data_IF_770108138308
#
_entry.id   IF_770108138308
#
_cell.length_a   1.000
_cell.length_b   1.000
_cell.length_c   1.000
_cell.angle_alpha   90.00
_cell.angle_beta   90.00
_cell.angle_gamma   90.00
#
_symmetry.space_group_name_H-M   'P 1'
#
loop_
_entity.id
_entity.type
_entity.pdbx_description
1 polymer ?
#
# COMPACT_ATOMS: atom_id res chain seq x y z
N UNK A 1 -29.64 -34.64 40.38
CA UNK A 1 -28.15 -35.25 40.86
C UNK A 1 -28.15 -35.36 42.54
N UNK A 2 -29.20 -35.70 42.81
CA UNK A 2 -28.74 -36.13 44.83
C UNK A 2 -28.28 -37.42 44.78
N UNK A 3 -27.91 -38.30 43.54
CA UNK A 3 -27.67 -39.80 43.97
C UNK A 3 -26.35 -39.86 42.99
N UNK A 4 -25.54 -39.16 42.78
CA UNK A 4 -23.96 -39.01 42.47
C UNK A 4 -22.65 -39.28 43.25
N UNK A 5 -22.11 -40.25 43.69
CA UNK A 5 -21.10 -40.09 44.51
C UNK A 5 -20.26 -38.83 43.98
N UNK A 6 -19.45 -37.58 45.35
CA UNK A 6 -18.77 -36.63 45.12
C UNK A 6 -17.72 -36.96 44.24
N UNK A 7 -16.97 -38.04 44.43
CA UNK A 7 -15.70 -38.36 42.90
C UNK A 7 -16.29 -38.17 41.89
N UNK A 8 -17.50 -38.77 41.04
CA UNK A 8 -18.26 -38.80 40.03
C UNK A 8 -18.55 -37.13 39.48
N UNK A 9 -19.00 -36.54 40.88
CA UNK A 9 -19.37 -35.20 40.56
C UNK A 9 -18.18 -34.02 40.35
N UNK A 10 -17.01 -34.65 40.67
CA UNK A 10 -15.47 -33.68 40.76
C UNK A 10 -14.79 -34.06 39.45
N UNK A 11 -15.09 -35.11 38.84
CA UNK A 11 -14.64 -35.58 37.17
C UNK A 11 -15.55 -35.01 36.15
N UNK A 12 -16.95 -34.78 36.96
CA UNK A 12 -17.94 -33.68 35.78
C UNK A 12 -17.20 -32.59 35.47
N UNK A 13 -17.15 -32.32 36.59
CA UNK A 13 -16.56 -30.54 36.97
C UNK A 13 -15.35 -30.36 35.94
N UNK A 14 -14.68 -31.29 35.91
CA UNK A 14 -13.07 -31.44 35.69
C UNK A 14 -13.23 -31.19 34.27
N UNK A 15 -13.86 -32.82 33.49
CA UNK A 15 -14.22 -32.35 31.98
C UNK A 15 -14.83 -30.76 31.80
N UNK A 16 -15.90 -30.58 32.12
CA UNK A 16 -16.44 -29.33 32.18
C UNK A 16 -15.62 -28.44 31.62
N UNK A 17 -14.32 -27.93 32.95
CA UNK A 17 -13.60 -27.52 32.88
C UNK A 17 -12.51 -26.90 31.70
N UNK A 18 -11.87 -28.56 31.39
CA UNK A 18 -10.85 -28.93 30.53
C UNK A 18 -11.90 -28.17 28.99
N UNK A 19 -13.26 -28.71 28.59
CA UNK A 19 -13.88 -28.74 27.83
C UNK A 19 -13.71 -27.18 27.27
N UNK A 20 -14.58 -26.13 28.46
CA UNK A 20 -14.40 -24.97 28.57
C UNK A 20 -12.95 -24.18 28.05
N UNK A 21 -11.94 -24.47 28.49
CA UNK A 21 -10.49 -23.65 28.09
C UNK A 21 -9.90 -24.31 26.69
N UNK A 22 -10.76 -25.50 26.52
CA UNK A 22 -10.39 -25.87 24.97
C UNK A 22 -11.08 -24.79 24.14
N UNK A 23 -12.20 -25.02 24.08
CA UNK A 23 -13.19 -23.84 23.31
C UNK A 23 -12.86 -22.36 23.46
N UNK A 24 -12.26 -21.50 24.93
CA UNK A 24 -11.27 -20.30 24.58
C UNK A 24 -10.12 -20.20 23.92
N UNK A 25 -9.69 -21.22 24.20
CA UNK A 25 -8.39 -21.07 22.93
C UNK A 25 -9.08 -21.65 21.47
N UNK A 26 -9.39 -22.03 20.83
CA UNK A 26 -10.04 -22.01 19.61
C UNK A 26 -10.68 -21.27 19.58
N UNK A 27 -11.12 -20.67 20.24
CA UNK A 27 -12.45 -18.96 19.77
C UNK A 27 -11.09 -18.16 19.31
N UNK A 28 -10.00 -17.92 20.81
CA UNK A 28 -9.13 -16.59 20.80
C UNK A 28 -8.09 -17.17 19.70
N UNK A 29 -7.98 -18.32 18.96
CA UNK A 29 -6.79 -18.54 17.60
C UNK A 29 -8.01 -18.35 16.76
N UNK A 30 -9.05 -18.62 16.84
CA UNK A 30 -9.92 -18.26 15.59
C UNK A 30 -9.66 -16.16 15.57
N UNK A 31 -10.10 -15.97 16.68
CA UNK A 31 -10.39 -14.43 16.96
C UNK A 31 -9.40 -13.72 16.14
N UNK A 32 -7.84 -14.42 16.72
CA UNK A 32 -6.61 -13.57 16.46
C UNK A 32 -6.64 -13.43 15.30
N UNK A 33 -6.57 -14.32 14.12
CA UNK A 33 -6.66 -14.89 12.75
C UNK A 33 -7.52 -13.68 12.21
N UNK A 34 -8.93 -13.50 12.42
CA UNK A 34 -9.58 -12.47 12.11
C UNK A 34 -9.34 -10.96 12.27
N UNK A 35 -8.86 -10.69 13.05
CA UNK A 35 -7.95 -9.84 13.41
C UNK A 35 -7.05 -9.43 12.57
N UNK A 36 -6.40 -10.55 12.41
CA UNK A 36 -5.06 -10.13 11.63
C UNK A 36 -5.00 -9.85 10.03
N UNK A 37 -5.73 -10.41 10.01
CA UNK A 37 -6.44 -10.52 8.22
C UNK A 37 -6.92 -9.33 8.15
N UNK A 38 -7.94 -8.79 8.73
CA UNK A 38 -8.51 -7.46 8.56
C UNK A 38 -7.81 -6.36 8.76
N UNK A 39 -6.27 -6.58 9.87
CA UNK A 39 -5.35 -5.49 9.80
C UNK A 39 -4.64 -5.06 8.47
N UNK A 40 -4.24 -6.21 8.19
CA UNK A 40 -3.38 -6.71 6.85
C UNK A 40 -4.07 -5.78 5.62
N UNK A 41 -5.41 -6.23 5.36
CA UNK A 41 -6.27 -5.73 4.63
C UNK A 41 -6.20 -4.16 4.66
N UNK A 42 -6.74 -3.73 5.61
CA UNK A 42 -6.68 -2.00 5.99
C UNK A 42 -5.24 -1.55 5.63
N UNK A 43 -3.94 -2.15 5.77
CA UNK A 43 -2.77 -1.73 6.27
C UNK A 43 -2.23 -1.77 4.83
N UNK A 44 -2.58 -2.63 3.97
CA UNK A 44 -2.25 -3.07 2.46
C UNK A 44 -3.36 -1.53 1.57
N UNK A 45 -4.28 -1.62 2.01
CA UNK A 45 -5.29 -0.37 1.20
C UNK A 45 -4.85 0.81 1.31
N UNK A 46 -4.45 1.00 3.01
CA UNK A 46 -3.40 2.38 3.56
C UNK A 46 -1.72 3.05 3.07
N UNK A 47 -1.31 1.66 3.06
CA UNK A 47 -0.20 1.78 2.01
C UNK A 47 -0.35 2.55 0.50
N UNK A 48 -1.33 1.77 -0.25
CA UNK A 48 -1.30 2.14 -1.66
C UNK A 48 -1.90 3.19 -1.78
N UNK A 49 -3.00 4.08 -0.85
CA UNK A 49 -3.79 5.28 -0.92
C UNK A 49 -2.56 5.89 -0.31
N UNK A 50 -1.73 6.02 0.53
CA UNK A 50 -0.69 6.67 0.84
C UNK A 50 0.15 6.89 -0.28
N UNK A 51 0.60 6.27 -1.27
CA UNK A 51 1.62 5.98 -2.48
C UNK A 51 0.31 6.75 -3.43
N UNK A 52 -0.34 6.64 -3.65
CA UNK A 52 -1.42 7.54 -4.44
C UNK A 52 -1.60 9.04 -4.37
N UNK A 53 -1.58 8.86 -2.90
CA UNK A 53 -1.69 10.78 -2.53
C UNK A 53 0.17 11.18 -2.48
N UNK A 54 0.90 10.74 -2.54
CA UNK A 54 1.94 11.06 -2.66
C UNK A 54 2.46 11.15 -4.06
N UNK A 55 2.33 10.53 -4.91
CA UNK A 55 2.07 11.45 -6.62
C UNK A 55 1.42 12.28 -6.82
N UNK A 56 0.53 12.31 -6.34
CA UNK A 56 -0.69 13.42 -6.15
C UNK A 56 0.22 14.92 -6.09
N UNK A 57 0.20 15.01 -4.74
CA UNK A 57 0.96 16.25 -3.98
C UNK A 57 2.06 16.08 -4.56
N UNK A 58 3.19 15.31 -5.25
CA UNK A 58 4.66 15.49 -6.43
C UNK A 58 4.16 16.25 -7.37
N UNK A 59 3.07 15.68 -8.26
CA UNK A 59 2.46 16.39 -9.46
C UNK A 59 1.80 18.12 -8.83
N UNK A 60 1.04 18.01 -7.74
CA UNK A 60 0.33 19.45 -7.59
C UNK A 60 1.23 20.52 -6.95
N UNK A 61 2.63 20.43 -6.74
CA UNK A 61 3.77 20.79 -6.29
C UNK A 61 4.13 21.24 -7.86
N UNK A 62 4.40 20.63 -8.87
CA UNK A 62 4.75 20.56 -9.91
C UNK A 62 3.94 22.38 -11.09
N UNK A 63 2.73 21.85 -10.91
CA UNK A 63 1.87 22.64 -11.40
C UNK A 63 2.06 23.69 -10.69
N UNK A 64 2.25 24.23 -9.00
CA UNK A 64 2.54 25.57 -8.42
C UNK A 64 3.69 26.24 -9.08
N UNK A 65 4.75 25.66 -9.26
CA UNK A 65 6.37 25.70 -9.75
C UNK A 65 5.37 26.36 -11.73
N UNK A 66 5.03 25.66 -12.16
CA UNK A 66 4.16 26.03 -13.09
C UNK A 66 3.72 27.55 -13.58
N UNK A 67 2.86 27.55 -12.33
CA UNK A 67 1.72 29.04 -12.02
C UNK A 67 3.17 29.66 -11.90
N UNK A 68 3.85 29.57 -10.68
CA UNK A 68 4.36 30.81 -10.08
C UNK A 68 5.71 31.51 -11.44
N UNK A 69 5.89 30.43 -12.18
CA UNK A 69 6.67 30.86 -13.77
C UNK A 69 5.78 31.87 -14.89
N UNK A 70 4.19 31.30 -14.89
CA UNK A 70 3.64 31.75 -15.64
C UNK A 70 3.10 33.41 -15.10
N UNK A 71 3.03 33.42 -13.58
CA UNK A 71 2.58 35.06 -13.34
C UNK A 71 3.37 35.56 -13.41
N UNK A 72 4.98 35.71 -13.43
CA UNK A 72 6.31 36.03 -14.39
C UNK A 72 5.80 36.55 -15.55
N UNK A 73 5.77 36.09 -16.40
CA UNK A 73 5.47 35.58 -17.65
C UNK A 73 4.03 37.16 -17.53
N UNK A 74 2.64 36.94 -17.41
CA UNK A 74 1.81 37.80 -17.15
C UNK A 74 2.22 38.95 -16.73
N UNK A 75 3.29 39.28 -15.95
CA UNK A 75 4.24 40.49 -15.48
C UNK A 75 4.81 41.15 -16.24
N UNK A 76 5.17 40.45 -17.60
CA UNK A 76 5.99 41.15 -18.65
C UNK A 76 7.62 40.51 -18.59
N UNK A 77 8.10 40.04 -17.33
CA UNK A 77 9.09 39.40 -17.63
C UNK A 77 9.90 38.53 -17.96
N UNK A 78 9.13 37.72 -18.79
CA UNK A 78 9.42 36.47 -19.80
C UNK A 78 8.42 36.84 -20.77
N UNK A 79 8.74 36.26 -22.05
CA UNK A 79 7.71 35.49 -23.13
C UNK A 79 7.80 34.47 -23.03
N UNK A 80 6.31 33.83 -23.36
CA UNK A 80 5.74 32.54 -23.21
C UNK A 80 6.70 31.33 -22.96
N UNK A 81 7.26 31.76 -24.71
CA UNK A 81 8.09 30.27 -24.97
C UNK A 81 9.49 30.28 -24.21
N UNK A 82 9.81 31.85 -23.13
CA UNK A 82 10.67 31.70 -22.35
C UNK A 82 10.33 30.76 -20.91
N UNK A 83 9.19 31.44 -20.72
CA UNK A 83 8.42 30.81 -19.14
C UNK A 83 8.12 29.11 -19.78
N UNK A 84 7.64 29.00 -20.60
CA UNK A 84 7.56 27.40 -20.88
C UNK A 84 8.61 26.64 -20.49
N UNK A 85 10.19 27.37 -21.60
CA UNK A 85 11.32 26.68 -21.35
C UNK A 85 11.99 26.68 -20.09
N UNK A 86 11.99 27.46 -19.10
CA UNK A 86 12.37 27.32 -17.92
C UNK A 86 11.51 26.69 -17.11
N UNK A 87 10.28 26.29 -17.19
CA UNK A 87 9.37 25.65 -16.24
C UNK A 87 9.76 23.96 -16.83
N UNK A 88 10.03 23.80 -17.80
CA UNK A 88 10.41 22.79 -18.34
C UNK A 88 11.95 21.95 -18.09
N UNK A 89 12.63 23.05 -18.18
CA UNK A 89 14.32 22.71 -17.73
C UNK A 89 14.42 22.91 -16.15
N UNK A 90 13.39 23.62 -15.27
CA UNK A 90 13.38 22.88 -13.63
C UNK A 90 12.86 21.94 -13.67
N UNK A 91 11.37 21.16 -14.26
CA UNK A 91 11.07 19.86 -14.09
C UNK A 91 11.86 19.05 -14.50
N UNK A 92 12.64 18.81 -15.38
CA UNK A 92 13.62 17.66 -16.13
C UNK A 92 14.55 17.69 -15.11
N UNK A 93 15.17 18.68 -13.99
CA UNK A 93 16.07 18.03 -13.05
C UNK A 93 15.30 17.43 -11.65
N UNK A 94 13.98 18.00 -11.32
CA UNK A 94 13.70 17.84 -10.61
C UNK A 94 13.05 16.47 -9.91
N UNK A 95 13.18 15.91 -8.91
CA UNK A 95 13.74 14.78 -8.49
C UNK A 95 12.62 14.47 -6.73
N UNK A 96 12.09 13.05 -6.33
CA UNK A 96 11.97 13.17 -5.00
C UNK A 96 11.92 11.66 -4.83
N UNK A 97 12.24 11.50 -3.48
CA UNK A 97 11.78 9.77 -2.99
C UNK A 97 13.19 9.53 -3.38
N UNK A 98 13.03 8.25 -4.01
CA UNK A 98 14.40 7.84 -4.28
C UNK A 98 15.06 7.78 -6.07
N UNK A 99 13.66 7.27 -6.43
CA UNK A 99 14.16 7.72 -8.07
C UNK A 99 12.69 8.16 -8.63
N UNK A 100 11.99 8.72 -8.03
CA UNK A 100 10.91 9.85 -8.27
C UNK A 100 11.37 10.72 -9.55
N UNK A 101 10.49 10.57 -10.99
CA UNK A 101 10.89 12.31 -11.49
C UNK A 101 9.62 12.15 -12.14
N UNK A 102 9.44 13.19 -13.27
CA UNK A 102 8.57 14.07 -13.59
C UNK A 102 8.50 13.81 -15.16
N UNK A 103 7.30 13.74 -16.09
CA UNK A 103 7.59 14.02 -17.28
C UNK A 103 6.43 14.86 -17.53
N UNK A 104 5.88 15.60 -18.67
CA UNK A 104 5.18 16.90 -19.79
C UNK A 104 4.93 16.38 -20.79
N UNK A 105 4.22 16.44 -21.03
CA UNK A 105 3.40 16.58 -22.83
C UNK A 105 2.77 17.34 -22.91
N UNK A 106 2.69 17.82 -24.18
CA UNK A 106 1.49 18.69 -24.47
C UNK A 106 0.28 17.84 -24.95
N UNK A 107 -0.80 19.04 -25.29
CA UNK A 107 -2.22 18.16 -24.98
C UNK A 107 -2.62 16.87 -26.55
N UNK A 108 -1.84 17.49 -27.38
CA UNK A 108 -1.46 16.15 -28.89
C UNK A 108 -0.28 15.23 -28.72
N UNK A 109 0.17 15.13 -27.53
CA UNK A 109 1.07 14.26 -27.40
C UNK A 109 2.52 14.31 -27.51
N UNK A 110 3.00 15.45 -27.90
CA UNK A 110 4.25 16.05 -27.80
C UNK A 110 5.17 16.50 -26.62
N UNK A 111 5.96 15.42 -26.31
CA UNK A 111 6.73 14.95 -25.05
C UNK A 111 7.71 16.38 -24.67
N UNK A 112 7.70 17.03 -23.92
CA UNK A 112 8.30 18.20 -23.37
C UNK A 112 9.76 17.79 -22.35
N UNK A 113 9.27 16.99 -21.73
CA UNK A 113 10.40 16.55 -20.87
C UNK A 113 9.82 15.46 -20.40
N UNK A 114 10.94 14.45 -20.57
CA UNK A 114 11.09 12.82 -20.02
C UNK A 114 12.86 12.81 -19.72
N UNK A 115 13.53 12.97 -18.57
CA UNK A 115 14.95 12.92 -18.22
C UNK A 115 15.74 13.35 -19.09
N UNK A 116 15.51 14.35 -20.18
CA UNK A 116 16.29 14.56 -21.35
C UNK A 116 16.53 13.90 -22.14
N UNK A 117 15.88 12.67 -22.34
CA UNK A 117 15.76 11.36 -23.41
C UNK A 117 15.69 12.41 -24.54
N UNK A 118 15.75 11.12 -25.51
CA UNK A 118 15.85 11.60 -27.22
C UNK A 118 14.20 11.77 -27.84
N UNK A 119 13.40 11.54 -26.78
CA UNK A 119 12.02 11.75 -27.29
C UNK A 119 11.49 12.86 -26.81
N UNK A 120 12.20 13.56 -26.05
CA UNK A 120 11.68 15.15 -25.82
C UNK A 120 11.47 15.93 -27.25
N UNK A 121 10.53 16.16 -27.69
CA UNK A 121 10.52 17.44 -29.14
C UNK A 121 9.39 16.36 -29.93
N UNK A 122 9.39 14.96 -29.38
CA UNK A 122 8.45 14.01 -30.66
C UNK A 122 7.17 13.99 -30.00
N UNK A 123 6.33 13.38 -30.97
CA UNK A 123 5.22 12.92 -30.80
C UNK A 123 5.23 11.68 -30.57
N UNK A 124 4.39 11.02 -28.94
CA UNK A 124 4.33 9.90 -28.53
C UNK A 124 2.59 9.63 -28.41
N UNK A 125 1.74 9.74 -28.60
CA UNK A 125 0.42 10.01 -28.73
C UNK A 125 -0.02 8.60 -29.37
N UNK A 126 0.50 8.08 -29.91
CA UNK A 126 0.21 7.00 -30.41
C UNK A 126 1.27 5.46 -29.56
N UNK A 127 1.94 6.23 -28.56
CA UNK A 127 2.73 5.19 -28.18
C UNK A 127 1.57 4.16 -27.25
N UNK A 128 2.41 3.07 -27.54
CA UNK A 128 1.86 1.71 -26.79
C UNK A 128 2.76 1.27 -25.70
N UNK A 129 2.08 0.46 -24.18
CA UNK A 129 2.81 -0.31 -23.75
C UNK A 129 3.53 -1.90 -23.77
N UNK A 130 4.02 -2.39 -23.41
CA UNK A 130 4.82 -3.78 -23.83
C UNK A 130 3.67 -4.69 -23.52
N UNK A 131 2.17 -4.63 -22.94
CA UNK A 131 1.13 -5.05 -23.57
C UNK A 131 -0.11 -4.83 -24.11
N UNK A 132 0.45 -3.55 -25.13
CA UNK A 132 -0.56 -3.08 -26.23
C UNK A 132 -1.05 -2.05 -25.70
N UNK A 133 -1.11 -1.67 -24.18
CA UNK A 133 -2.21 -0.32 -23.94
C UNK A 133 -1.54 0.82 -23.94
N UNK A 134 -2.55 1.82 -24.39
CA UNK A 134 -2.39 3.44 -25.17
C UNK A 134 -2.03 4.10 -24.21
N UNK A 135 -1.31 3.85 -23.35
CA UNK A 135 -0.74 4.73 -22.22
C UNK A 135 -0.87 6.08 -22.24
N UNK A 136 -0.17 6.68 -23.44
CA UNK A 136 -0.27 8.18 -23.66
C UNK A 136 -2.00 8.72 -23.71
N UNK A 137 -2.54 8.41 -24.57
CA UNK A 137 -3.88 8.81 -24.66
C UNK A 137 -4.56 8.54 -22.98
N UNK A 138 -4.10 7.65 -22.81
CA UNK A 138 -4.70 7.34 -21.20
C UNK A 138 -4.13 8.51 -20.23
N UNK A 139 -3.02 8.48 -20.60
CA UNK A 139 -2.25 9.54 -19.47
C UNK A 139 -3.26 10.99 -19.72
N UNK A 140 -3.22 11.17 -20.85
CA UNK A 140 -3.56 12.80 -21.30
C UNK A 140 -5.05 12.91 -21.15
N UNK A 141 -5.73 11.88 -21.36
CA UNK A 141 -7.26 11.77 -20.86
C UNK A 141 -7.22 11.65 -19.44
N UNK A 142 -6.65 11.50 -18.71
CA UNK A 142 -6.82 11.14 -17.46
C UNK A 142 -6.02 12.43 -16.53
N UNK A 143 -5.55 13.19 -17.02
CA UNK A 143 -4.81 14.30 -16.81
C UNK A 143 -5.60 15.98 -17.24
N UNK A 144 -6.41 15.24 -18.16
CA UNK A 144 -7.30 16.45 -18.70
C UNK A 144 -8.60 16.38 -17.57
N UNK A 145 -9.30 15.54 -16.66
CA UNK A 145 -9.85 15.67 -15.97
C UNK A 145 -9.86 16.64 -15.16
N UNK A 146 -10.99 17.43 -14.54
CA UNK A 146 -10.70 18.67 -13.53
C UNK A 146 -9.86 18.42 -12.31
N UNK A 147 -9.27 17.54 -11.37
CA UNK A 147 -8.97 17.33 -10.70
C UNK A 147 -7.58 16.13 -11.24
N UNK A 148 -7.41 16.15 -12.00
CA UNK A 148 -6.26 14.82 -12.69
C UNK A 148 -6.95 13.86 -12.73
N UNK A 149 -5.99 13.01 -12.73
CA UNK A 149 -6.57 11.16 -12.87
C UNK A 149 -5.41 9.65 -12.89
N UNK A 150 -5.51 9.02 -12.38
CA UNK A 150 -5.01 7.71 -12.08
C UNK A 150 -4.44 7.33 -13.69
N UNK A 151 -3.30 6.56 -13.87
CA UNK A 151 -3.05 5.65 -15.33
C UNK A 151 -2.34 4.60 -14.66
N UNK A 152 -2.40 3.44 -14.97
CA UNK A 152 -1.71 2.29 -14.42
C UNK A 152 -1.56 1.43 -15.98
N UNK A 153 0.23 1.16 -16.68
CA UNK A 153 0.70 1.17 -17.39
C UNK A 153 2.05 0.44 -17.09
N UNK A 154 2.62 -0.55 -17.93
CA UNK A 154 4.34 -0.66 -17.83
C UNK A 154 5.10 0.13 -18.44
N UNK A 155 6.01 0.20 -17.83
CA UNK A 155 7.27 1.37 -18.28
C UNK A 155 8.13 1.52 -17.62
N UNK A 156 9.42 0.88 -18.49
CA UNK A 156 11.10 0.54 -17.78
C UNK A 156 11.45 1.39 -16.84
N UNK A 157 12.32 1.19 -16.24
CA UNK A 157 12.29 2.23 -14.70
C UNK A 157 14.10 2.89 -15.80
N UNK A 158 14.04 4.12 -15.23
CA UNK A 158 15.06 4.56 -15.74
C UNK A 158 16.63 3.93 -15.34
N UNK A 159 17.05 3.96 -16.94
CA UNK A 159 18.36 2.98 -16.96
C UNK A 159 18.22 1.38 -17.42
N UNK A 160 16.90 1.25 -17.18
CA UNK A 160 16.58 -0.09 -17.88
C UNK A 160 15.69 -0.67 -18.77
N UNK A 161 15.56 -1.32 -19.21
CA UNK A 161 15.11 -1.85 -20.45
C UNK A 161 13.36 -2.81 -20.18
N UNK A 162 13.61 -3.67 -19.32
CA UNK A 162 12.68 -4.44 -19.30
C UNK A 162 11.48 -3.67 -18.26
N UNK A 163 10.34 -3.53 -18.79
CA UNK A 163 9.02 -2.69 -18.65
C UNK A 163 9.10 -3.30 -16.85
N UNK A 164 8.40 -2.33 -15.78
CA UNK A 164 7.65 -2.79 -14.64
C UNK A 164 6.15 -2.56 -14.49
N UNK A 165 5.56 -2.67 -13.67
CA UNK A 165 4.06 -2.22 -13.66
C UNK A 165 4.44 -0.83 -13.02
N UNK A 166 3.34 -0.32 -13.80
CA UNK A 166 3.46 1.56 -13.19
C UNK A 166 2.49 2.04 -13.00
N UNK A 167 1.83 2.98 -11.48
CA UNK A 167 1.04 3.28 -10.99
C UNK A 167 0.94 4.94 -11.30
N UNK A 168 0.79 5.43 -12.27
CA UNK A 168 0.65 7.41 -12.68
C UNK A 168 -0.66 8.22 -12.08
N UNK A 169 0.20 9.16 -11.15
CA UNK A 169 -0.89 10.32 -11.38
C UNK A 169 -0.74 11.72 -12.61
N UNK A 170 -1.52 12.08 -13.23
CA UNK A 170 -1.32 13.29 -13.99
C UNK A 170 -2.27 14.32 -13.87
N UNK A 171 -1.76 15.49 -14.37
CA UNK A 171 -2.68 16.44 -14.18
C UNK A 171 -2.30 17.59 -15.27
N UNK A 172 -3.33 18.41 -15.82
CA UNK A 172 -3.40 19.47 -16.80
C UNK A 172 -3.00 20.75 -16.34
N UNK A 173 -2.07 21.84 -16.70
CA UNK A 173 -1.59 22.77 -16.72
C UNK A 173 -2.21 23.59 -17.73
N UNK A 174 -3.43 24.42 -18.07
CA UNK A 174 -4.13 25.02 -19.33
C UNK A 174 -3.14 25.77 -19.44
N UNK A 175 -2.34 26.65 -18.91
CA UNK A 175 -1.83 28.36 -19.29
C UNK A 175 -1.07 27.87 -20.38
N UNK A 176 -0.01 26.69 -20.50
CA UNK A 176 0.73 25.96 -20.95
C UNK A 176 0.38 25.03 -22.32
N UNK A 177 -0.59 24.19 -21.87
CA UNK A 177 -1.12 23.25 -23.06
C UNK A 177 -0.81 22.15 -22.52
N UNK A 178 -0.37 22.09 -21.09
CA UNK A 178 0.83 20.57 -20.48
C UNK A 178 -0.62 19.77 -19.70
N UNK A 179 0.29 18.74 -19.79
CA UNK A 179 -0.25 17.26 -19.10
C UNK A 179 1.05 16.76 -18.59
N UNK A 180 1.56 17.30 -16.88
CA UNK A 180 2.24 16.99 -16.32
C UNK A 180 2.15 15.81 -15.57
N UNK A 181 2.90 14.50 -15.32
CA UNK A 181 2.81 13.58 -14.10
C UNK A 181 4.51 13.12 -13.61
N UNK A 182 3.46 12.27 -12.49
CA UNK A 182 4.81 11.39 -12.32
C UNK A 182 3.98 9.89 -11.74
N UNK A 183 5.01 8.54 -11.01
CA UNK A 183 4.15 7.95 -10.94
C UNK A 183 5.40 6.77 -10.01
N UNK A 184 4.63 5.70 -9.61
CA UNK A 184 5.24 4.85 -8.58
C UNK A 184 5.11 3.18 -9.39
N UNK A 185 6.37 2.56 -8.98
CA UNK A 185 5.85 1.46 -9.57
C UNK A 185 5.60 0.32 -8.62
N UNK A 186 4.63 -0.11 -8.75
CA UNK A 186 3.58 -1.23 -8.09
C UNK A 186 4.31 -2.26 -7.59
N UNK A 187 5.53 -2.65 -8.03
CA UNK A 187 6.46 -4.15 -7.94
C UNK A 187 7.44 -3.73 -6.35
N UNK A 188 7.20 -2.05 -6.05
CA UNK A 188 8.16 -1.69 -4.85
C UNK A 188 6.87 -1.72 -4.31
N UNK A 189 5.65 -1.24 -4.14
CA UNK A 189 4.76 -1.21 -3.21
C UNK A 189 3.96 -2.30 -2.66
N UNK A 190 4.26 -3.51 -3.90
CA UNK A 190 4.45 -5.26 -3.34
C UNK A 190 5.20 -5.73 -2.19
N UNK A 191 6.28 -4.92 -2.80
CA UNK A 191 7.48 -5.54 -1.61
C UNK A 191 7.49 -4.85 -0.62
N UNK A 192 7.49 -3.56 -0.30
CA UNK A 192 6.93 -3.04 1.37
C UNK A 192 5.64 -3.44 1.82
N UNK A 193 4.68 -3.96 0.65
CA UNK A 193 3.48 -4.55 1.72
C UNK A 193 3.86 -6.65 2.16
N UNK A 194 4.53 -6.87 1.27
CA UNK A 194 4.77 -8.03 1.66
C UNK A 194 5.90 -8.07 2.52
N UNK A 195 6.68 -7.05 3.21
CA UNK A 195 7.38 -7.09 4.05
C UNK A 195 6.73 -6.86 5.40
N UNK A 196 5.72 -5.73 5.15
CA UNK A 196 4.80 -5.56 6.38
C UNK A 196 3.86 -6.79 6.95
N UNK A 197 3.22 -7.60 5.79
CA UNK A 197 2.81 -8.74 5.94
C UNK A 197 3.54 -10.41 6.33
N UNK A 198 4.94 -10.31 6.57
CA UNK A 198 5.74 -10.98 7.04
C UNK A 198 6.11 -10.89 8.24
N UNK A 199 6.14 -9.82 8.89
CA UNK A 199 6.62 -9.21 9.93
C UNK A 199 5.30 -9.40 10.71
N UNK A 200 3.91 -9.06 10.34
CA UNK A 200 2.78 -9.38 10.91
C UNK A 200 2.55 -10.46 11.38
N UNK A 201 2.87 -11.54 10.22
CA UNK A 201 2.87 -13.40 10.25
C UNK A 201 3.53 -13.85 11.70
N UNK A 202 5.08 -13.12 11.64
CA UNK A 202 5.59 -13.69 12.51
C UNK A 202 5.34 -13.60 13.68
N UNK A 203 4.58 -12.15 14.24
CA UNK A 203 4.16 -11.69 15.40
C UNK A 203 3.04 -12.88 15.97
N UNK A 204 1.84 -12.72 14.87
CA UNK A 204 0.84 -13.47 14.45
C UNK A 204 1.10 -15.34 15.17
N UNK A 205 2.02 -15.81 14.51
CA UNK A 205 2.57 -16.99 14.99
C UNK A 205 3.18 -16.89 16.33
N UNK A 206 4.22 -15.50 16.82
CA UNK A 206 4.33 -15.83 17.99
C UNK A 206 3.17 -16.24 19.20
N UNK A 207 2.21 -15.08 18.71
CA UNK A 207 1.04 -15.07 19.67
C UNK A 207 0.63 -16.26 19.89
N UNK A 208 0.10 -16.71 18.86
CA UNK A 208 -0.58 -18.28 18.67
C UNK A 208 0.26 -19.44 19.18
N UNK A 209 1.52 -19.70 19.32
CA UNK A 209 2.24 -20.56 20.46
C UNK A 209 2.02 -19.97 21.77
N UNK A 210 2.27 -18.45 21.99
CA UNK A 210 1.75 -18.18 23.16
C UNK A 210 0.88 -18.63 24.10
N UNK A 211 -0.45 -18.27 23.66
CA UNK A 211 -1.44 -18.85 23.82
C UNK A 211 -2.02 -20.32 24.11
N UNK A 212 -1.26 -21.26 22.81
CA UNK A 212 -1.31 -22.48 23.03
C UNK A 212 -0.59 -22.88 24.25
N UNK A 213 0.84 -22.37 24.59
CA UNK A 213 1.61 -23.07 25.70
C UNK A 213 0.43 -22.44 27.15
N UNK A 214 0.46 -21.62 27.01
CA UNK A 214 -0.65 -21.02 28.41
C UNK A 214 -1.76 -21.85 28.52
N UNK A 215 -2.61 -22.20 27.82
CA UNK A 215 -3.55 -23.08 27.74
C UNK A 215 -3.21 -24.69 28.31
N UNK A 216 -2.16 -25.10 27.34
CA UNK A 216 -1.42 -26.15 28.42
C UNK A 216 -1.52 -26.70 29.30
N UNK A 217 -0.54 -25.53 30.17
CA UNK A 217 0.02 -24.88 31.19
C UNK A 217 -1.22 -25.30 32.13
N UNK A 218 -2.11 -24.29 32.21
CA UNK A 218 -3.66 -24.18 32.66
C UNK A 218 -4.05 -25.53 32.79
N UNK A 219 -4.00 -26.16 31.69
CA UNK A 219 -4.76 -27.64 31.84
C UNK A 219 -3.94 -28.60 32.61
N UNK A 220 -2.90 -28.45 32.56
CA UNK A 220 -1.89 -29.18 33.47
C UNK A 220 -2.22 -28.99 34.83
N UNK A 221 -2.22 -27.49 35.24
CA UNK A 221 -2.11 -27.52 36.96
C UNK A 221 -3.79 -27.65 37.25
N UNK A 222 -4.58 -27.46 36.19
CA UNK A 222 -5.96 -27.65 36.83
C UNK A 222 -6.20 -28.87 37.04
N UNK A 223 -5.63 -30.16 36.34
CA UNK A 223 -5.90 -31.85 36.57
C UNK A 223 -4.99 -31.82 37.80
N UNK A 224 -3.71 -31.09 38.17
CA UNK A 224 -3.02 -31.43 39.24
C UNK A 224 -3.68 -31.34 40.64
N UNK A 225 -4.45 -30.16 40.58
CA UNK A 225 -5.47 -29.37 41.61
C UNK A 225 -6.45 -29.95 41.83
N UNK A 226 -7.35 -30.42 41.57
CA UNK A 226 -8.14 -31.75 40.75
C UNK A 226 -8.05 -32.76 41.15
N UNK A 227 -6.92 -33.56 41.14
CA UNK A 227 -6.73 -34.82 41.64
C UNK A 227 -6.27 -34.63 42.96
N UNK A 228 -5.84 -33.19 43.31
CA UNK A 228 -5.20 -33.96 44.94
C UNK A 228 -6.49 -33.35 45.51
N UNK A 229 -7.76 -32.90 45.34
CA UNK A 229 -8.80 -32.38 45.80
C UNK A 229 -9.42 -33.65 46.05
N UNK A 230 -9.91 -34.50 44.40
CA UNK A 230 -10.29 -35.72 44.30
C UNK A 230 -9.42 -36.84 45.74
N UNK A 231 -7.64 -37.00 46.03
CA UNK A 231 -7.53 -37.73 47.01
C UNK A 231 -7.81 -37.55 48.05
N UNK A 232 -7.26 -36.17 48.88
CA UNK A 232 -7.69 -35.15 49.35
C UNK A 232 -9.17 -35.62 50.64
N UNK A 233 -10.17 -35.66 49.57
CA UNK A 233 -11.79 -35.80 50.09
C UNK A 233 -12.19 -37.09 49.76
N UNK A 234 -11.35 -38.23 48.86
CA UNK A 234 -11.75 -39.29 48.92
C UNK A 234 -11.14 -40.81 49.71
N UNK A 235 -10.28 -40.41 49.98
CA UNK A 235 -9.21 -40.97 51.27
C UNK A 235 -10.21 -40.90 52.69
N UNK A 236 -10.74 -42.28 52.56
CA UNK A 236 -11.02 -42.83 54.19
C UNK A 236 -10.18 -42.40 55.37
#
# INVERSE_FOLDING_TARGET
MNNIKVRTKLVIVMVIALIALALCTVISNTSLSGLGNNALDIIENDMRSSYDEQIKAQVDNVISLCQSIYNRYEKGEYTLDEAEKLAADQIRDLRYGNNGYFWVDTYDGTNVVLLGNDTEGTNRMDAVDANGFAYMQAIISAGRQEDGGFTDYVFPREGETEPSPKRAYSKAFEPFGWVLGTGNYTDDIDEDVLGVKNEFSSYESNSRMAIIGIAVVMEVILILVLTLITVSIVKP
#
